data_IF_979716427382
#
_entry.id   IF_979716427382
#
_cell.length_a   1.000
_cell.length_b   1.000
_cell.length_c   1.000
_cell.angle_alpha   90.00
_cell.angle_beta   90.00
_cell.angle_gamma   90.00
#
_symmetry.space_group_name_H-M   'P 1'
#
loop_
_entity.id
_entity.type
_entity.pdbx_description
1 polymer ?
#
# COMPACT_ATOMS: atom_id res chain seq x y z
N UNK A 1 20.02 6.58 15.72
CA UNK A 1 20.47 7.48 14.99
C UNK A 1 20.80 7.18 13.86
N UNK A 2 20.83 6.19 13.29
CA UNK A 2 21.43 6.19 11.71
C UNK A 2 19.77 5.93 11.17
N UNK A 3 19.00 4.86 11.79
CA UNK A 3 17.90 5.16 11.04
C UNK A 3 16.84 6.73 11.28
N UNK A 4 17.20 7.16 12.20
CA UNK A 4 16.54 8.60 11.80
C UNK A 4 16.87 9.65 10.55
N UNK A 5 18.16 9.28 10.53
CA UNK A 5 18.59 10.34 9.16
C UNK A 5 18.33 9.66 7.74
N UNK A 6 18.24 8.40 7.63
CA UNK A 6 17.27 7.80 7.09
C UNK A 6 16.01 7.82 6.52
N UNK A 7 15.37 7.98 7.86
CA UNK A 7 13.52 8.50 7.44
C UNK A 7 13.49 9.88 7.22
N UNK A 8 14.06 10.94 7.81
CA UNK A 8 14.16 12.51 7.50
C UNK A 8 14.83 12.60 6.06
N UNK A 9 15.35 11.67 5.62
CA UNK A 9 16.32 11.58 3.81
C UNK A 9 14.84 11.32 3.30
N UNK A 10 14.18 10.09 3.41
CA UNK A 10 13.01 9.14 2.79
C UNK A 10 12.22 10.24 2.81
N UNK A 11 11.58 10.54 3.90
CA UNK A 11 10.96 12.19 3.67
C UNK A 11 10.73 13.08 3.07
N UNK A 12 12.32 13.54 2.69
CA UNK A 12 12.46 14.82 2.34
C UNK A 12 12.35 14.72 0.74
N UNK A 13 12.93 12.67 0.05
CA UNK A 13 12.57 12.74 -1.34
C UNK A 13 10.80 12.59 -1.34
N UNK A 14 10.55 12.14 -0.59
CA UNK A 14 9.13 12.17 -1.10
C UNK A 14 7.87 13.83 -1.17
N UNK A 15 8.76 14.80 -0.71
CA UNK A 15 8.46 16.26 -0.86
C UNK A 15 8.99 16.56 -2.51
N UNK A 16 9.80 15.82 -3.31
CA UNK A 16 10.16 16.22 -4.78
C UNK A 16 8.49 15.50 -5.48
N UNK A 17 7.89 14.43 -5.38
CA UNK A 17 6.56 14.23 -5.88
C UNK A 17 5.69 15.34 -6.48
N UNK A 18 5.69 16.39 -6.15
CA UNK A 18 4.90 17.28 -6.05
C UNK A 18 4.61 17.28 -7.80
N UNK A 19 3.42 17.43 -8.53
CA UNK A 19 3.06 17.22 -10.22
C UNK A 19 3.84 18.67 -10.49
N UNK A 20 4.29 18.77 -11.86
CA UNK A 20 4.57 20.12 -12.29
C UNK A 20 3.38 20.68 -12.99
N UNK A 21 3.18 22.07 -13.26
CA UNK A 21 1.51 22.49 -13.83
C UNK A 21 1.40 21.67 -15.26
N UNK A 22 2.26 20.81 -15.65
CA UNK A 22 1.83 20.00 -16.84
C UNK A 22 1.35 18.70 -16.39
N UNK A 23 1.97 18.21 -15.54
CA UNK A 23 1.86 16.62 -15.34
C UNK A 23 0.33 17.07 -14.16
N UNK A 24 0.30 17.98 -13.76
CA UNK A 24 -1.13 18.59 -12.81
C UNK A 24 -2.52 18.84 -13.93
N UNK A 25 -1.86 19.05 -15.26
CA UNK A 25 -3.14 19.33 -16.03
C UNK A 25 -3.23 17.82 -17.05
N UNK A 26 -2.78 16.72 -16.75
CA UNK A 26 -2.88 15.86 -17.18
C UNK A 26 -3.27 14.48 -15.88
N UNK A 27 -3.54 14.82 -15.32
CA UNK A 27 -4.41 14.10 -13.76
C UNK A 27 -5.61 14.41 -13.78
N UNK A 28 -6.42 12.34 -13.51
CA UNK A 28 -7.84 12.80 -13.63
C UNK A 28 -8.63 13.44 -12.83
N UNK A 29 -9.75 14.53 -13.69
CA UNK A 29 -9.97 15.24 -12.89
C UNK A 29 -10.72 14.98 -11.29
N UNK A 30 -10.25 15.50 -10.48
CA UNK A 30 -10.69 15.29 -8.77
C UNK A 30 -9.79 14.67 -8.07
N UNK A 31 -8.98 14.24 -9.02
CA UNK A 31 -7.78 13.91 -8.50
C UNK A 31 -6.23 14.49 -8.11
N UNK A 32 -6.37 15.72 -8.71
CA UNK A 32 -5.10 16.87 -9.44
C UNK A 32 -4.06 16.84 -8.15
N UNK A 33 -2.91 16.61 -8.22
CA UNK A 33 -2.21 16.80 -7.31
C UNK A 33 -1.77 15.84 -5.81
N UNK A 34 -3.24 14.47 -6.24
CA UNK A 34 -2.60 13.35 -5.80
C UNK A 34 -2.09 12.19 -6.25
N UNK A 35 -2.74 12.10 -7.21
CA UNK A 35 -2.31 10.55 -8.15
C UNK A 35 -0.94 11.25 -9.38
N UNK A 36 0.08 10.34 -9.02
CA UNK A 36 1.29 10.50 -10.01
C UNK A 36 0.94 10.20 -11.62
N UNK A 37 0.98 11.01 -12.49
CA UNK A 37 0.52 10.56 -14.27
C UNK A 37 -0.87 10.94 -14.44
N UNK A 38 -1.18 10.09 -16.18
CA UNK A 38 -2.24 10.72 -16.04
C UNK A 38 -3.16 9.73 -15.57
N UNK A 39 -4.38 10.08 -16.14
CA UNK A 39 -5.57 8.78 -15.42
C UNK A 39 -6.40 7.85 -16.33
N UNK A 40 -6.99 7.12 -16.37
CA UNK A 40 -7.47 6.37 -17.67
C UNK A 40 -7.99 7.18 -18.55
N UNK A 41 -7.58 6.74 -19.84
CA UNK A 41 -8.15 7.43 -21.24
C UNK A 41 -9.80 7.40 -21.72
N UNK A 42 -9.67 6.00 -21.39
CA UNK A 42 -10.72 5.39 -22.28
C UNK A 42 -11.61 4.25 -21.29
N UNK A 43 -13.13 3.99 -21.41
CA UNK A 43 -14.28 3.21 -20.34
C UNK A 43 -13.27 2.20 -20.22
N UNK A 44 -12.98 1.35 -21.03
CA UNK A 44 -12.01 0.10 -20.27
C UNK A 44 -10.99 -0.12 -19.34
N UNK A 45 -10.04 1.23 -19.49
CA UNK A 45 -9.21 1.73 -18.12
C UNK A 45 -9.90 1.82 -17.25
N UNK A 46 -11.40 2.30 -17.22
CA UNK A 46 -12.29 2.70 -15.59
C UNK A 46 -12.48 1.14 -15.36
N UNK A 47 -13.03 0.33 -15.94
CA UNK A 47 -13.71 -0.40 -15.75
C UNK A 47 -12.16 -1.89 -15.19
N UNK A 48 -11.37 -1.79 -15.69
CA UNK A 48 -9.51 -2.51 -15.54
C UNK A 48 -9.27 -1.69 -14.01
N UNK A 49 -9.55 -0.19 -13.38
CA UNK A 49 -9.10 0.13 -12.75
C UNK A 49 -10.06 -0.09 -11.52
N UNK A 50 -11.56 -0.25 -11.40
CA UNK A 50 -12.31 -0.21 -10.53
C UNK A 50 -11.96 -2.13 -10.27
N UNK A 51 -11.90 -2.88 -11.05
CA UNK A 51 -11.78 -4.04 -10.84
C UNK A 51 -10.54 -4.08 -9.89
N UNK A 52 -9.26 -3.47 -10.24
CA UNK A 52 -8.30 -3.82 -9.67
C UNK A 52 -8.61 -3.08 -8.40
N UNK A 53 -9.24 -2.21 -7.99
CA UNK A 53 -9.76 -1.33 -6.54
C UNK A 53 -9.87 -2.61 -5.55
N UNK A 54 -11.48 -3.07 -6.07
CA UNK A 54 -11.75 -4.54 -5.83
C UNK A 54 -10.95 -5.50 -5.43
N UNK A 55 -10.09 -5.76 -6.13
CA UNK A 55 -9.28 -7.10 -5.96
C UNK A 55 -8.18 -6.73 -4.72
N UNK A 56 -7.55 -5.90 -4.95
CA UNK A 56 -6.70 -5.37 -3.91
C UNK A 56 -7.43 -5.16 -2.44
N UNK A 57 -8.53 -4.07 -2.07
CA UNK A 57 -9.28 -3.79 -1.22
C UNK A 57 -9.90 -5.34 -0.42
N UNK A 58 -10.17 -6.15 -1.32
CA UNK A 58 -10.66 -7.61 -0.72
C UNK A 58 -9.03 -8.86 -0.47
N UNK A 59 -8.40 -8.57 -1.13
CA UNK A 59 -6.54 -8.81 -0.44
C UNK A 59 -6.24 -8.16 0.34
N UNK A 60 -6.35 -7.09 0.80
CA UNK A 60 -5.73 -6.19 2.09
C UNK A 60 -6.96 -6.89 3.37
N UNK A 61 -8.07 -6.26 2.99
CA UNK A 61 -8.94 -7.15 3.88
C UNK A 61 -8.64 -8.70 4.66
N UNK A 62 -8.55 -9.28 3.50
CA UNK A 62 -8.37 -10.90 3.98
C UNK A 62 -6.45 -11.37 4.30
N UNK A 63 -5.86 -10.37 4.10
CA UNK A 63 -4.29 -10.28 4.51
C UNK A 63 -4.64 -9.48 6.26
N UNK A 64 -5.13 -8.92 6.69
CA UNK A 64 -5.41 -8.34 7.77
C UNK A 64 -6.25 -9.19 8.47
N UNK A 65 -6.92 -9.81 8.14
CA UNK A 65 -7.79 -10.70 8.90
C UNK A 65 -6.99 -12.21 9.13
N UNK A 66 -6.18 -12.70 7.97
CA UNK A 66 -5.45 -13.70 8.75
C UNK A 66 -3.87 -13.37 9.42
N UNK A 67 -3.84 -12.26 9.67
CA UNK A 67 -2.12 -11.85 10.46
C UNK A 67 -2.98 -11.09 11.67
N UNK A 68 -4.10 -10.72 12.18
CA UNK A 68 -4.69 -10.65 13.16
C UNK A 68 -5.10 -11.60 13.76
N UNK A 69 -5.88 -12.76 13.46
CA UNK A 69 -6.62 -13.97 13.52
C UNK A 69 -7.01 -15.30 12.79
N UNK A 70 -4.98 -15.75 12.52
CA UNK A 70 -4.90 -17.02 12.11
C UNK A 70 -6.08 -17.44 12.40
N UNK A 71 -6.46 -18.48 11.53
CA UNK A 71 -6.98 -19.99 11.91
C UNK A 71 -6.72 -20.92 12.18
N UNK A 72 -5.64 -21.09 12.75
CA UNK A 72 -4.47 -21.93 13.13
C UNK A 72 -4.71 -22.17 14.49
N UNK A 73 -4.92 -23.38 15.28
CA UNK A 73 -4.73 -23.60 16.65
C UNK A 73 -3.63 -23.71 17.64
N UNK A 74 -2.83 -23.83 16.66
CA UNK A 74 -1.28 -24.70 17.07
C UNK A 74 -0.04 -23.59 17.26
N UNK A 75 0.05 -22.84 18.66
CA UNK A 75 0.53 -21.85 18.61
C UNK A 75 1.92 -22.11 18.41
N UNK A 76 2.57 -22.63 18.13
CA UNK A 76 3.95 -23.36 17.53
C UNK A 76 4.09 -23.09 16.13
N UNK A 77 2.99 -23.20 15.34
CA UNK A 77 2.71 -23.25 14.45
C UNK A 77 3.47 -22.07 13.62
N UNK A 78 4.87 -21.94 12.76
CA UNK A 78 4.91 -20.67 11.87
C UNK A 78 3.92 -19.47 11.23
N UNK A 79 2.72 -19.87 11.27
CA UNK A 79 1.39 -19.38 10.74
C UNK A 79 1.28 -17.97 12.26
N UNK A 80 2.02 -18.49 13.23
CA UNK A 80 1.55 -17.44 14.23
C UNK A 80 3.00 -16.84 15.07
N UNK A 81 4.41 -16.90 14.62
CA UNK A 81 5.02 -16.97 14.54
C UNK A 81 5.10 -15.07 14.85
N UNK A 82 4.44 -13.97 14.19
CA UNK A 82 4.47 -12.59 13.79
C UNK A 82 3.42 -12.17 15.00
N UNK A 83 3.12 -13.55 15.78
CA UNK A 83 2.39 -12.98 16.95
C UNK A 83 2.90 -13.55 18.04
N UNK A 84 3.45 -14.54 18.12
CA UNK A 84 4.30 -14.89 19.64
C UNK A 84 5.87 -14.64 19.68
N UNK A 85 6.17 -13.72 20.16
CA UNK A 85 7.83 -13.32 20.11
C UNK A 85 8.81 -15.29 20.47
N UNK A 86 7.91 -15.76 21.70
CA UNK A 86 8.78 -16.73 21.78
C UNK A 86 8.60 -17.97 20.74
N UNK A 87 8.13 -17.92 19.97
CA UNK A 87 8.64 -18.51 18.66
C UNK A 87 9.44 -18.53 17.77
N UNK A 88 10.27 -17.23 17.89
CA UNK A 88 11.41 -16.60 17.60
C UNK A 88 13.14 -17.32 18.62
N UNK A 89 13.16 -17.45 19.64
CA UNK A 89 14.02 -17.77 20.72
C UNK A 89 14.51 -19.67 20.23
N UNK A 90 13.12 -20.43 19.35
CA UNK A 90 13.62 -21.86 19.29
C UNK A 90 14.27 -21.91 18.07
#
# INVERSE_FOLDING_TARGET
MKYKLFTILALLISAVGLACPVCESKQPKGFENITHGEGPEGDIDYIIMLTAVVIVGYTLIMSIKYLVKPKEKNENHIKNLVLNEENLSD
#
